data_IF_557697239186
#
_entry.id   IF_557697239186
#
_cell.length_a   1.000
_cell.length_b   1.000
_cell.length_c   1.000
_cell.angle_alpha   90.00
_cell.angle_beta   90.00
_cell.angle_gamma   90.00
#
_symmetry.space_group_name_H-M   'P 1'
#
loop_
_entity.id
_entity.type
_entity.pdbx_description
1 polymer ?
#
# COMPACT_ATOMS: atom_id res chain seq x y z
N UNK A 1 58.63 72.59 -115.28
CA UNK A 1 57.90 72.25 -115.14
C UNK A 1 57.19 70.82 -114.56
N UNK A 2 57.62 69.49 -115.74
CA UNK A 2 57.43 67.96 -115.38
C UNK A 2 58.14 67.52 -114.36
N UNK A 3 59.44 67.88 -114.38
CA UNK A 3 60.10 67.19 -113.38
C UNK A 3 60.04 67.73 -112.28
N UNK A 4 60.07 69.32 -112.09
CA UNK A 4 59.98 70.25 -110.66
C UNK A 4 57.94 69.57 -110.16
N UNK A 5 57.17 69.11 -111.08
CA UNK A 5 55.75 68.86 -110.40
C UNK A 5 56.06 67.19 -109.86
N UNK A 6 56.82 66.51 -110.74
CA UNK A 6 57.18 65.29 -110.07
C UNK A 6 57.84 65.31 -108.75
N UNK A 7 59.07 65.64 -108.57
CA UNK A 7 59.87 65.76 -107.48
C UNK A 7 58.85 66.33 -105.83
N UNK A 8 57.97 67.15 -106.46
CA UNK A 8 56.98 67.73 -105.55
C UNK A 8 55.83 67.25 -105.06
N UNK A 9 54.54 66.48 -106.26
CA UNK A 9 53.87 65.33 -105.88
C UNK A 9 54.42 63.99 -105.56
N UNK A 10 55.06 63.44 -105.95
CA UNK A 10 55.39 62.14 -105.62
C UNK A 10 55.66 61.51 -104.30
N UNK A 11 56.43 62.57 -103.35
CA UNK A 11 56.24 62.63 -101.64
C UNK A 11 55.37 62.70 -100.95
N UNK A 12 54.67 63.99 -101.46
CA UNK A 12 53.10 63.88 -100.61
C UNK A 12 52.00 62.59 -100.78
N UNK A 13 52.31 61.99 -102.38
CA UNK A 13 51.07 61.18 -102.69
C UNK A 13 51.55 59.57 -102.03
N UNK A 14 52.93 59.59 -102.27
CA UNK A 14 53.46 58.54 -101.14
C UNK A 14 52.92 58.35 -99.87
N UNK A 15 53.27 59.57 -99.10
CA UNK A 15 53.15 59.90 -97.36
C UNK A 15 51.55 59.19 -97.41
N UNK A 16 50.23 60.01 -97.93
CA UNK A 16 49.06 59.49 -98.00
C UNK A 16 48.98 58.44 -98.20
N UNK A 17 49.26 57.77 -99.34
CA UNK A 17 48.91 56.51 -99.35
C UNK A 17 49.51 55.54 -98.03
N UNK A 18 50.36 55.89 -97.54
CA UNK A 18 51.38 54.81 -96.79
C UNK A 18 50.60 55.49 -95.20
N UNK A 19 50.05 56.45 -95.08
CA UNK A 19 49.38 56.97 -93.85
C UNK A 19 48.04 56.22 -93.41
N UNK A 20 47.09 56.07 -94.85
CA UNK A 20 46.08 55.86 -95.10
C UNK A 20 45.93 54.52 -94.97
N UNK A 21 46.88 53.36 -95.72
CA UNK A 21 47.18 52.27 -95.39
C UNK A 21 47.65 51.82 -93.87
N UNK A 22 48.19 52.43 -93.76
CA UNK A 22 48.84 52.45 -91.90
C UNK A 22 47.13 52.17 -91.52
N UNK A 23 46.74 53.63 -91.24
CA UNK A 23 45.46 53.67 -90.63
C UNK A 23 44.35 52.83 -90.73
N UNK A 24 43.79 52.21 -91.90
CA UNK A 24 43.33 51.25 -92.25
C UNK A 24 43.51 50.15 -91.81
N UNK A 25 44.65 49.49 -92.05
CA UNK A 25 45.28 47.97 -91.34
C UNK A 25 45.07 48.61 -90.10
N UNK A 26 45.64 49.57 -88.72
CA UNK A 26 45.40 49.51 -87.83
C UNK A 26 43.87 49.65 -87.43
N UNK A 27 43.40 50.55 -87.52
CA UNK A 27 41.85 50.38 -87.77
C UNK A 27 41.06 48.94 -87.89
N UNK A 28 41.54 48.36 -88.58
CA UNK A 28 41.12 47.02 -89.29
C UNK A 28 41.21 45.89 -87.84
N UNK A 29 42.57 46.08 -87.48
CA UNK A 29 43.30 45.23 -86.40
C UNK A 29 42.63 45.33 -85.18
N UNK A 30 42.63 46.53 -84.82
CA UNK A 30 42.18 46.67 -83.66
C UNK A 30 40.55 46.80 -83.06
N UNK A 31 39.81 47.26 -84.21
CA UNK A 31 38.08 47.24 -83.86
C UNK A 31 37.65 45.62 -84.44
N UNK A 32 38.28 44.88 -85.32
CA UNK A 32 37.57 43.47 -85.81
C UNK A 32 38.45 42.35 -84.95
N UNK A 33 39.77 42.58 -84.93
CA UNK A 33 40.25 41.62 -84.46
C UNK A 33 40.78 41.13 -83.14
N UNK A 34 41.48 42.65 -82.28
CA UNK A 34 41.14 43.05 -81.17
C UNK A 34 39.84 42.77 -79.91
N UNK A 35 39.27 43.97 -80.77
CA UNK A 35 37.70 43.65 -80.17
C UNK A 35 37.13 42.38 -79.89
N UNK A 36 36.94 41.67 -81.12
CA UNK A 36 36.35 40.40 -81.23
C UNK A 36 36.95 39.26 -80.43
N UNK A 37 38.19 39.44 -80.79
CA UNK A 37 38.90 38.45 -79.48
C UNK A 37 38.46 38.40 -78.18
N UNK A 38 38.69 39.89 -77.67
CA UNK A 38 38.13 40.23 -76.56
C UNK A 38 37.17 40.00 -75.78
N UNK A 39 35.41 40.47 -76.84
CA UNK A 39 34.69 39.87 -76.67
C UNK A 39 34.20 38.65 -76.18
N UNK A 40 34.51 37.96 -77.19
CA UNK A 40 34.54 36.01 -77.21
C UNK A 40 35.02 35.75 -76.32
N UNK A 41 36.37 35.93 -75.56
CA UNK A 41 37.18 35.54 -74.51
C UNK A 41 36.44 35.90 -73.24
N UNK A 42 36.27 37.52 -72.70
CA UNK A 42 35.33 37.56 -71.98
C UNK A 42 34.31 36.82 -72.04
N UNK A 43 32.86 37.20 -72.83
CA UNK A 43 31.81 36.32 -72.71
C UNK A 43 32.12 34.71 -72.67
N UNK A 44 32.67 34.46 -73.42
CA UNK A 44 32.85 32.44 -72.94
C UNK A 44 33.76 32.68 -71.34
N UNK A 45 34.57 33.13 -71.07
CA UNK A 45 35.38 33.00 -68.96
C UNK A 45 33.86 33.37 -68.66
N UNK A 46 32.89 34.28 -69.06
CA UNK A 46 31.93 34.85 -67.81
C UNK A 46 30.88 33.41 -68.01
N UNK A 47 30.53 33.02 -69.87
CA UNK A 47 29.55 32.35 -69.80
C UNK A 47 29.89 30.98 -68.89
N UNK A 48 30.68 30.40 -69.17
CA UNK A 48 31.44 28.89 -68.82
C UNK A 48 31.46 29.05 -67.66
N UNK A 49 32.90 30.17 -67.22
CA UNK A 49 33.49 29.57 -66.08
C UNK A 49 32.34 30.15 -64.57
N UNK A 50 31.68 31.37 -64.50
CA UNK A 50 31.08 31.44 -63.49
C UNK A 50 29.85 30.88 -63.64
N UNK A 51 29.05 30.82 -64.77
CA UNK A 51 27.60 29.45 -64.77
C UNK A 51 27.80 28.51 -64.29
N UNK A 52 28.95 27.89 -65.24
CA UNK A 52 29.33 26.39 -64.35
C UNK A 52 29.82 26.20 -63.05
N UNK A 53 30.33 27.60 -62.16
CA UNK A 53 31.07 27.53 -61.16
C UNK A 53 29.62 27.63 -60.35
N UNK A 54 28.63 28.76 -60.63
CA UNK A 54 27.26 28.63 -59.79
C UNK A 54 26.41 27.63 -59.66
N UNK A 55 26.23 27.21 -60.95
CA UNK A 55 25.11 25.86 -61.03
C UNK A 55 25.78 24.70 -60.42
N UNK A 56 26.89 23.93 -60.62
CA UNK A 56 27.38 22.52 -60.08
C UNK A 56 28.34 22.96 -58.88
N UNK A 57 28.98 24.45 -58.45
CA UNK A 57 29.36 24.26 -57.17
C UNK A 57 28.96 24.97 -56.03
N UNK A 58 27.82 25.86 -56.27
CA UNK A 58 26.90 26.67 -55.85
C UNK A 58 25.61 25.84 -55.29
N UNK A 59 25.00 25.50 -56.32
CA UNK A 59 23.76 24.66 -55.82
C UNK A 59 23.85 23.44 -55.78
N UNK A 60 24.93 22.47 -56.12
CA UNK A 60 24.99 21.17 -55.51
C UNK A 60 25.18 20.99 -53.93
N UNK A 61 26.44 22.48 -53.81
CA UNK A 61 26.79 22.39 -52.63
C UNK A 61 25.42 22.60 -51.15
N UNK A 62 24.65 23.77 -51.99
CA UNK A 62 23.41 23.87 -51.10
C UNK A 62 22.67 23.22 -51.21
N UNK A 63 22.35 22.25 -52.46
CA UNK A 63 21.36 20.67 -52.27
C UNK A 63 21.57 19.50 -51.78
N UNK A 64 22.94 19.67 -51.53
CA UNK A 64 23.30 18.31 -50.60
C UNK A 64 23.24 18.71 -49.23
N UNK A 65 23.90 19.63 -48.40
CA UNK A 65 24.00 20.04 -47.24
C UNK A 65 22.69 20.50 -46.86
N UNK A 66 21.90 21.03 -47.53
CA UNK A 66 20.64 21.20 -46.73
C UNK A 66 19.78 20.12 -46.71
N UNK A 67 19.88 19.08 -47.56
CA UNK A 67 19.07 17.66 -47.94
C UNK A 67 19.34 16.91 -46.44
N UNK A 68 21.14 16.82 -46.62
CA UNK A 68 21.87 16.25 -45.62
C UNK A 68 21.74 16.44 -44.21
N UNK A 69 21.47 17.90 -44.18
CA UNK A 69 20.95 18.25 -42.83
C UNK A 69 19.46 18.13 -42.31
N UNK A 70 18.80 18.28 -43.38
CA UNK A 70 17.30 18.12 -42.77
C UNK A 70 17.25 16.68 -42.35
N UNK A 71 17.45 15.33 -43.50
CA UNK A 71 17.12 13.94 -43.27
C UNK A 71 17.95 13.35 -41.78
N UNK A 72 19.63 13.80 -41.95
CA UNK A 72 20.21 13.22 -40.57
C UNK A 72 20.05 13.80 -39.86
N UNK A 73 20.08 15.63 -39.36
CA UNK A 73 19.94 16.13 -38.27
C UNK A 73 17.98 16.25 -37.60
N UNK A 74 17.43 16.54 -38.80
CA UNK A 74 16.24 16.82 -38.43
C UNK A 74 15.32 15.17 -38.03
N UNK A 75 15.24 14.68 -39.00
CA UNK A 75 14.63 13.36 -39.01
C UNK A 75 14.86 12.59 -37.84
N UNK A 76 16.30 12.43 -37.62
CA UNK A 76 17.04 11.34 -36.74
C UNK A 76 16.69 12.17 -35.30
N UNK A 77 16.65 13.19 -34.94
CA UNK A 77 16.38 13.81 -33.52
C UNK A 77 14.84 13.88 -33.46
N UNK A 78 14.11 13.80 -34.27
CA UNK A 78 12.81 13.48 -34.28
C UNK A 78 11.89 11.97 -33.89
N UNK A 79 13.06 11.43 -34.60
CA UNK A 79 12.91 10.13 -34.45
C UNK A 79 13.41 9.43 -32.70
N UNK A 80 14.33 10.07 -32.54
CA UNK A 80 15.30 9.11 -31.53
C UNK A 80 14.29 9.87 -30.15
N UNK A 81 13.72 11.79 -30.55
CA UNK A 81 13.37 12.31 -29.61
C UNK A 81 12.11 11.95 -28.98
N UNK A 82 10.78 11.24 -30.20
CA UNK A 82 9.98 10.69 -29.89
C UNK A 82 9.60 9.52 -29.76
N UNK A 83 10.76 8.79 -30.10
CA UNK A 83 10.62 7.42 -29.53
C UNK A 83 11.18 6.82 -27.96
N UNK A 84 12.24 7.91 -27.93
CA UNK A 84 12.46 7.67 -26.25
C UNK A 84 11.90 8.48 -25.57
N UNK A 85 11.19 9.28 -25.98
CA UNK A 85 9.91 10.02 -24.65
C UNK A 85 8.91 9.31 -24.69
N UNK A 86 7.99 8.44 -26.18
CA UNK A 86 7.33 7.39 -26.00
C UNK A 86 7.64 6.21 -25.32
N UNK A 87 8.69 5.55 -25.68
CA UNK A 87 8.95 4.14 -24.69
C UNK A 87 8.90 4.62 -23.64
N UNK A 88 9.84 5.35 -22.94
CA UNK A 88 10.24 5.63 -21.32
C UNK A 88 9.21 6.44 -20.79
N UNK A 89 8.28 7.63 -21.45
CA UNK A 89 7.39 8.00 -20.59
C UNK A 89 6.04 7.03 -20.25
N UNK A 90 5.93 6.39 -21.47
CA UNK A 90 4.42 5.55 -21.44
C UNK A 90 4.53 4.31 -20.85
N UNK A 91 5.89 3.48 -20.82
CA UNK A 91 5.79 2.55 -20.36
C UNK A 91 6.44 2.59 -18.54
N UNK A 92 6.86 3.84 -18.27
CA UNK A 92 7.17 4.27 -16.95
C UNK A 92 5.87 4.36 -16.28
N UNK A 93 4.89 5.02 -16.64
CA UNK A 93 3.65 5.67 -16.17
C UNK A 93 2.70 4.06 -16.39
N UNK A 94 2.79 3.52 -17.33
CA UNK A 94 1.96 2.18 -17.02
C UNK A 94 2.70 1.60 -15.91
N UNK A 95 3.84 0.91 -15.80
CA UNK A 95 4.73 0.20 -15.07
C UNK A 95 4.75 0.71 -13.54
N UNK A 96 4.86 2.36 -13.39
CA UNK A 96 4.62 2.36 -11.93
C UNK A 96 3.12 2.46 -11.30
N UNK A 97 2.61 3.30 -12.37
CA UNK A 97 0.88 3.29 -12.12
C UNK A 97 -0.08 2.33 -11.80
N UNK A 98 -0.18 1.49 -12.95
CA UNK A 98 -0.82 0.44 -12.79
C UNK A 98 -0.50 -0.68 -11.82
N UNK A 99 0.62 -1.16 -11.92
CA UNK A 99 1.47 -2.16 -11.19
C UNK A 99 1.04 -1.57 -9.88
N UNK A 100 1.50 -0.42 -9.22
CA UNK A 100 1.44 0.28 -8.14
C UNK A 100 -0.16 0.42 -7.28
N UNK A 101 -1.03 0.65 -8.08
CA UNK A 101 -2.34 0.74 -7.94
C UNK A 101 -3.13 -1.18 -7.82
N UNK A 102 -2.18 -1.39 -8.63
CA UNK A 102 -2.84 -2.85 -8.52
C UNK A 102 -2.58 -3.99 -7.29
N UNK A 103 -0.99 -3.11 -6.79
CA UNK A 103 -0.06 -4.17 -5.69
C UNK A 103 -1.05 -3.35 -4.52
N UNK A 104 -1.72 -1.77 -4.23
CA UNK A 104 -1.75 -1.67 -3.36
C UNK A 104 -3.41 -1.98 -3.10
N UNK A 105 -4.41 -1.66 -3.86
CA UNK A 105 -5.56 -1.89 -3.67
C UNK A 105 -5.98 -3.30 -3.40
N UNK A 106 -5.18 -4.53 -4.03
CA UNK A 106 -5.48 -5.61 -3.79
C UNK A 106 -4.28 -6.41 -2.10
N UNK A 107 -3.58 -5.86 -1.89
CA UNK A 107 -3.30 -6.21 -0.71
C UNK A 107 -3.58 -5.15 0.09
N UNK A 108 -3.82 -4.31 -0.39
CA UNK A 108 -5.37 -3.67 0.78
C UNK A 108 -6.54 -4.24 1.21
N UNK A 109 -6.67 -4.09 -0.02
CA UNK A 109 -8.34 -5.11 -0.05
C UNK A 109 -8.27 -6.20 0.56
N UNK A 110 -7.14 -7.66 0.16
CA UNK A 110 -7.34 -8.85 0.98
C UNK A 110 -6.89 -8.77 2.93
N UNK A 111 -5.71 -7.83 2.96
CA UNK A 111 -5.61 -7.48 4.29
C UNK A 111 -6.86 -6.97 4.96
N UNK A 112 -7.27 -5.69 4.77
CA UNK A 112 -8.54 -4.82 5.91
C UNK A 112 -9.91 -6.11 5.50
N UNK A 113 -9.84 -6.82 4.17
CA UNK A 113 -11.28 -7.17 4.54
C UNK A 113 -11.41 -8.94 4.97
N UNK A 114 -10.01 -9.61 4.19
CA UNK A 114 -10.26 -10.98 4.56
C UNK A 114 -10.04 -11.13 5.90
N UNK A 115 -8.74 -10.51 6.43
CA UNK A 115 -8.34 -10.48 8.18
C UNK A 115 -8.85 -10.03 8.73
N UNK A 116 -9.68 -8.50 8.70
CA UNK A 116 -10.99 -8.61 9.85
C UNK A 116 -11.95 -9.24 9.96
N UNK A 117 -12.18 -9.76 8.67
CA UNK A 117 -13.70 -11.36 8.70
C UNK A 117 -13.10 -12.08 8.90
N UNK A 118 -12.21 -12.90 8.97
CA UNK A 118 -11.33 -13.73 9.60
C UNK A 118 -11.29 -13.63 11.56
N UNK A 119 -10.65 -12.24 11.69
CA UNK A 119 -10.54 -12.52 13.01
C UNK A 119 -12.15 -12.02 13.93
N UNK A 120 -12.86 -11.48 13.39
CA UNK A 120 -14.32 -11.21 13.81
C UNK A 120 -15.09 -12.31 13.69
N UNK A 121 -14.83 -12.93 12.56
CA UNK A 121 -15.37 -14.90 12.85
C UNK A 121 -15.24 -15.58 13.88
N UNK A 122 -13.62 -15.75 13.54
CA UNK A 122 -13.06 -16.41 14.70
C UNK A 122 -13.16 -15.73 16.30
N UNK A 123 -13.00 -14.58 16.28
CA UNK A 123 -13.25 -13.80 17.72
C UNK A 123 -14.80 -14.19 18.69
N UNK A 124 -15.86 -13.66 17.23
CA UNK A 124 -17.70 -13.81 17.99
C UNK A 124 -17.38 -15.26 17.82
N UNK A 125 -17.04 -16.36 16.81
CA UNK A 125 -17.56 -17.63 17.08
C UNK A 125 -16.74 -18.23 18.79
N UNK A 126 -15.88 -18.12 18.90
CA UNK A 126 -14.96 -18.43 20.44
C UNK A 126 -15.85 -17.71 21.74
N UNK A 127 -15.91 -16.13 21.44
CA UNK A 127 -16.94 -15.78 22.72
C UNK A 127 -18.23 -16.16 22.83
N UNK A 128 -18.61 -16.27 21.61
CA UNK A 128 -20.41 -16.52 21.72
C UNK A 128 -20.77 -18.19 21.88
N UNK A 129 -19.68 -19.07 21.25
CA UNK A 129 -20.10 -20.37 21.19
C UNK A 129 -19.29 -21.29 22.39
N UNK A 130 -17.94 -21.14 22.65
CA UNK A 130 -17.06 -21.67 23.40
C UNK A 130 -16.99 -21.21 24.75
N UNK A 131 -16.80 -19.59 25.02
CA UNK A 131 -17.17 -19.03 26.66
C UNK A 131 -18.74 -19.04 27.27
N UNK A 132 -19.67 -18.89 25.82
CA UNK A 132 -20.89 -19.03 26.18
C UNK A 132 -21.63 -21.04 26.21
N UNK A 133 -20.96 -21.47 26.15
CA UNK A 133 -21.35 -22.97 26.16
C UNK A 133 -20.62 -23.37 28.07
N UNK A 134 -19.42 -22.91 27.60
CA UNK A 134 -18.54 -23.11 28.95
C UNK A 134 -19.05 -22.50 30.28
N UNK A 135 -19.45 -21.09 30.03
CA UNK A 135 -19.92 -20.52 31.20
C UNK A 135 -21.75 -21.01 31.53
N UNK A 136 -22.40 -20.78 30.79
CA UNK A 136 -24.10 -21.67 30.74
C UNK A 136 -23.92 -23.14 31.32
N UNK A 137 -23.12 -24.15 30.79
CA UNK A 137 -23.33 -25.41 30.63
C UNK A 137 -22.62 -26.00 31.70
N UNK A 138 -21.17 -25.59 32.26
CA UNK A 138 -20.57 -25.75 33.25
C UNK A 138 -21.04 -25.15 34.55
N UNK A 139 -20.96 -23.68 34.82
CA UNK A 139 -21.39 -23.05 35.56
C UNK A 139 -22.75 -23.65 36.17
N UNK A 140 -23.68 -23.69 35.15
CA UNK A 140 -25.05 -24.43 35.62
C UNK A 140 -24.68 -25.63 36.14
N UNK A 141 -24.23 -26.41 35.60
CA UNK A 141 -24.20 -27.62 36.11
C UNK A 141 -23.36 -27.86 37.48
N UNK A 142 -22.47 -26.76 37.56
CA UNK A 142 -21.98 -26.96 39.11
C UNK A 142 -22.81 -26.60 39.72
N UNK A 143 -23.53 -25.52 39.57
CA UNK A 143 -24.37 -24.53 40.54
C UNK A 143 -25.45 -25.84 41.11
N UNK A 144 -25.82 -25.63 40.18
CA UNK A 144 -27.48 -27.01 40.04
C UNK A 144 -26.97 -28.05 40.46
N UNK A 145 -26.22 -28.94 39.97
CA UNK A 145 -25.53 -30.28 40.91
C UNK A 145 -25.12 -30.22 41.87
N UNK A 146 -23.83 -29.93 41.83
CA UNK A 146 -23.11 -29.89 43.42
C UNK A 146 -23.72 -29.27 44.79
N UNK A 147 -23.86 -27.87 44.04
CA UNK A 147 -24.60 -27.28 45.15
C UNK A 147 -25.84 -27.56 45.87
N UNK A 148 -26.62 -27.90 45.19
CA UNK A 148 -28.47 -28.42 45.64
C UNK A 148 -27.88 -30.09 46.31
N UNK A 149 -27.28 -30.69 45.59
CA UNK A 149 -26.78 -32.46 45.86
C UNK A 149 -25.99 -31.97 47.46
N UNK A 150 -25.30 -31.03 47.85
CA UNK A 150 -24.53 -30.56 48.92
C UNK A 150 -25.26 -30.06 49.55
N UNK A 151 -26.54 -29.23 49.49
CA UNK A 151 -27.13 -28.74 50.33
C UNK A 151 -28.27 -29.87 51.01
N UNK A 152 -28.59 -30.51 49.84
CA UNK A 152 -29.90 -31.51 50.13
C UNK A 152 -28.92 -32.61 51.05
N UNK A 153 -28.13 -33.19 51.07
CA UNK A 153 -27.41 -34.08 51.52
C UNK A 153 -27.41 -33.44 53.09
N UNK A 154 -26.01 -31.96 53.27
CA UNK A 154 -26.54 -31.40 54.41
C UNK A 154 -27.27 -31.60 55.31
N UNK A 155 -28.40 -30.68 54.46
CA UNK A 155 -29.66 -30.33 55.18
C UNK A 155 -30.89 -31.60 56.01
N UNK A 156 -30.53 -32.68 55.08
CA UNK A 156 -31.05 -33.66 54.85
C UNK A 156 -30.31 -34.53 56.36
N UNK A 157 -29.30 -34.39 56.42
CA UNK A 157 -28.09 -35.37 57.67
C UNK A 157 -28.75 -34.50 58.59
N UNK A 158 -28.36 -33.38 58.63
CA UNK A 158 -28.41 -32.02 60.21
C UNK A 158 -29.97 -32.37 60.47
N UNK A 159 -30.93 -32.52 59.18
CA UNK A 159 -32.31 -32.68 60.36
C UNK A 159 -32.38 -33.94 60.81
N UNK A 160 -32.30 -35.00 59.85
CA UNK A 160 -32.97 -36.16 60.22
C UNK A 160 -31.89 -36.83 61.14
N UNK A 161 -30.28 -36.91 61.16
CA UNK A 161 -29.46 -37.11 62.30
C UNK A 161 -29.63 -36.50 63.31
N UNK A 162 -29.92 -35.11 63.38
CA UNK A 162 -29.39 -34.03 64.76
C UNK A 162 -30.52 -34.32 65.30
N UNK A 163 -31.85 -33.86 64.61
CA UNK A 163 -32.88 -34.19 65.36
C UNK A 163 -33.40 -34.97 65.97
N UNK A 164 -33.54 -36.57 65.59
CA UNK A 164 -33.50 -37.59 65.59
C UNK A 164 -32.73 -38.03 66.96
N UNK A 165 -31.44 -37.68 66.79
CA UNK A 165 -30.28 -37.69 68.40
C UNK A 165 -31.21 -36.97 69.46
N UNK A 166 -31.68 -36.01 69.09
CA UNK A 166 -31.81 -35.22 70.09
C UNK A 166 -33.49 -35.33 70.40
N UNK A 167 -34.26 -35.52 70.10
CA UNK A 167 -35.49 -35.97 70.49
C UNK A 167 -35.78 -37.16 70.71
N UNK A 168 -34.98 -38.42 70.46
CA UNK A 168 -34.87 -39.83 71.06
C UNK A 168 -34.04 -39.84 72.07
N UNK A 169 -32.64 -39.92 71.84
CA UNK A 169 -31.75 -39.86 72.85
C UNK A 169 -31.80 -39.05 73.42
N UNK A 170 -31.50 -38.05 73.71
CA UNK A 170 -31.67 -36.87 74.86
C UNK A 170 -32.87 -36.89 75.42
N UNK A 171 -33.81 -36.53 75.17
CA UNK A 171 -35.07 -36.54 75.78
C UNK A 171 -36.08 -37.97 76.64
N UNK A 172 -35.05 -38.84 76.08
CA UNK A 172 -36.07 -40.54 76.62
C UNK A 172 -34.61 -40.27 77.64
N UNK A 173 -33.08 -39.99 77.71
CA UNK A 173 -32.46 -40.10 78.94
C UNK A 173 -32.71 -39.05 79.54
N UNK A 174 -33.31 -38.15 78.92
CA UNK A 174 -34.04 -36.63 80.35
C UNK A 174 -35.09 -37.58 80.75
N UNK A 175 -35.79 -38.04 80.05
CA UNK A 175 -37.48 -38.44 80.77
C UNK A 175 -36.99 -39.30 81.59
N UNK A 176 -36.56 -40.52 81.54
CA UNK A 176 -35.84 -41.92 81.74
C UNK A 176 -35.46 -41.43 83.51
N UNK A 177 -33.95 -40.41 83.34
CA UNK A 177 -33.52 -39.94 84.24
C UNK A 177 -33.86 -38.71 85.49
N UNK A 178 -34.94 -38.16 85.04
CA UNK A 178 -35.95 -37.26 85.75
C UNK A 178 -36.77 -38.51 86.74
N UNK A 179 -37.55 -39.47 85.74
CA UNK A 179 -38.22 -40.47 86.30
C UNK A 179 -37.99 -40.93 87.12
N UNK A 180 -36.46 -42.43 87.32
CA UNK A 180 -35.71 -43.02 88.04
C UNK A 180 -35.56 -41.78 89.52
N UNK A 181 -35.15 -40.61 89.13
CA UNK A 181 -34.63 -40.10 90.67
C UNK A 181 -36.08 -38.78 91.05
N UNK A 182 -37.09 -38.85 90.41
CA UNK A 182 -38.20 -38.96 90.98
C UNK A 182 -39.14 -39.97 91.89
N UNK A 183 -38.44 -40.81 91.01
CA UNK A 183 -39.36 -42.17 91.91
C UNK A 183 -38.13 -42.47 92.86
N UNK A 184 -37.04 -42.52 92.98
CA UNK A 184 -36.13 -42.84 94.30
C UNK A 184 -36.08 -42.36 94.98
N UNK A 185 -35.96 -40.97 94.81
CA UNK A 185 -35.64 -39.79 95.77
C UNK A 185 -37.14 -39.52 96.38
N UNK A 186 -38.64 -39.69 95.61
CA UNK A 186 -39.60 -39.33 96.60
C UNK A 186 -40.19 -40.25 97.57
N UNK A 187 -40.04 -41.44 97.00
CA UNK A 187 -40.61 -43.01 97.20
C UNK A 187 -39.50 -43.32 98.75
N UNK A 188 -38.28 -43.41 98.36
CA UNK A 188 -37.24 -43.30 99.78
C UNK A 188 -37.57 -42.46 100.63
N UNK A 189 -38.04 -40.93 100.17
CA UNK A 189 -37.97 -39.80 101.73
C UNK A 189 -39.27 -40.11 101.99
N UNK A 190 -40.61 -40.81 101.11
CA UNK A 190 -42.40 -40.83 101.33
C UNK A 190 -41.62 -42.11 102.54
N UNK A 191 -41.11 -43.12 102.35
CA UNK A 191 -41.31 -44.43 103.18
C UNK A 191 -40.26 -44.07 104.67
N UNK A 192 -39.35 -43.11 104.06
CA UNK A 192 -38.48 -42.37 105.83
C UNK A 192 -39.51 -41.80 106.41
N UNK A 193 -40.03 -40.78 105.76
CA UNK A 193 -40.78 -39.85 106.70
C UNK A 193 -42.11 -40.51 107.35
N UNK A 194 -42.31 -41.89 106.55
CA UNK A 194 -43.97 -42.62 107.15
C UNK A 194 -43.27 -43.79 108.02
N UNK A 195 -42.23 -44.10 107.97
CA UNK A 195 -41.40 -44.81 109.24
C UNK A 195 -41.46 -44.21 109.81
N UNK A 196 -40.38 -42.97 110.07
CA UNK A 196 -40.49 -42.16 110.91
C UNK A 196 -41.51 -41.46 111.88
N UNK A 197 -42.72 -41.09 110.95
CA UNK A 197 -43.78 -40.94 112.22
C UNK A 197 -44.34 -42.39 112.69
N UNK A 198 -44.33 -43.30 111.93
CA UNK A 198 -45.04 -44.38 112.79
C UNK A 198 -44.31 -45.08 114.17
N UNK A 199 -43.02 -44.88 114.04
CA UNK A 199 -42.06 -45.17 115.35
C UNK A 199 -42.32 -44.41 116.14
N UNK A 200 -42.39 -42.97 115.79
CA UNK A 200 -42.78 -41.50 116.76
C UNK A 200 -44.50 -42.06 117.14
N UNK A 201 -44.99 -42.10 116.33
CA UNK A 201 -46.65 -42.59 117.11
C UNK A 201 -46.58 -43.74 118.21
N UNK A 202 -46.01 -44.80 117.56
CA UNK A 202 -45.84 -45.99 118.52
C UNK A 202 -44.92 -45.98 120.13
N UNK A 203 -43.71 -44.79 119.70
CA UNK A 203 -43.37 -44.42 120.86
C UNK A 203 -43.78 -43.44 121.64
N UNK A 204 -44.48 -42.76 121.36
CA UNK A 204 -45.59 -41.98 121.83
C UNK A 204 -46.92 -42.75 122.65
N UNK A 205 -47.68 -43.80 121.94
CA UNK A 205 -48.35 -44.26 122.34
C UNK A 205 -48.08 -45.17 123.71
N UNK A 206 -46.67 -45.75 123.39
CA UNK A 206 -46.16 -46.60 124.40
C UNK A 206 -45.89 -45.95 126.01
N UNK A 207 -45.63 -44.40 125.61
CA UNK A 207 -45.49 -43.63 126.92
C UNK A 207 -46.53 -43.07 127.08
N UNK A 208 -47.53 -43.09 126.58
CA UNK A 208 -48.88 -42.55 127.37
C UNK A 208 -49.53 -43.70 128.25
N UNK A 209 -49.45 -44.79 127.71
CA UNK A 209 -50.32 -46.46 128.50
C UNK A 209 -48.92 -46.59 129.50
N UNK A 210 -48.33 -46.35 129.73
CA UNK A 210 -47.49 -46.57 131.07
C UNK A 210 -47.36 -45.55 132.12
#
# INVERSE_FOLDING_TARGET
MLLSLLESTLPDLLESMLLDLLKSMLLSLFETTLLDLLEAMLLNLLQSTLLDLLDSTLLDLLQSTLLDLLDSTLLDLLKSTLLDLLDSTLLDLLDSTLLDLLKSTLLDLLNSTLLDLLKSTLLDLFESTLLGLFKSTLLDLLESTLLDQLKSSLLGLLETTLLDLLETTLLDLLKSALLDLLKSTLLDLLETILMDRLESTLLTYSRLLC
#
